data_IF_814857815915
#
_entry.id   IF_814857815915
#
_cell.length_a   1.000
_cell.length_b   1.000
_cell.length_c   1.000
_cell.angle_alpha   90.00
_cell.angle_beta   90.00
_cell.angle_gamma   90.00
#
_symmetry.space_group_name_H-M   'P 1'
#
loop_
_entity.id
_entity.type
_entity.pdbx_description
1 polymer ?
#
# COMPACT_ATOMS: atom_id res chain seq x y z
N UNK A 1 -1.39 -3.15 -15.93
CA UNK A 1 -0.94 -2.62 -14.57
C UNK A 1 -0.37 -3.20 -13.66
N UNK A 2 0.80 -3.48 -13.28
CA UNK A 2 1.08 -4.00 -12.36
C UNK A 2 0.54 -3.94 -11.41
N UNK A 3 0.00 -4.72 -10.07
CA UNK A 3 -0.16 -4.66 -9.16
C UNK A 3 0.39 -4.39 -7.85
N UNK A 4 0.18 -3.57 -7.33
CA UNK A 4 1.17 -3.00 -6.25
C UNK A 4 2.44 -4.24 -5.55
N UNK A 5 1.33 -4.79 -4.96
CA UNK A 5 2.33 -6.25 -4.45
C UNK A 5 3.22 -6.61 -5.44
N UNK A 6 2.57 -7.41 -6.54
CA UNK A 6 3.35 -7.97 -7.47
C UNK A 6 4.97 -7.02 -8.02
N UNK A 7 4.67 -5.84 -8.26
CA UNK A 7 5.65 -4.84 -8.53
C UNK A 7 6.59 -4.71 -6.77
N UNK A 8 6.07 -4.51 -6.12
CA UNK A 8 6.94 -5.26 -4.57
C UNK A 8 8.03 -5.94 -4.97
N UNK A 9 7.38 -7.10 -5.25
CA UNK A 9 7.83 -8.56 -5.16
C UNK A 9 9.32 -8.26 -6.14
N UNK A 10 9.07 -8.06 -6.88
CA UNK A 10 9.70 -7.58 -8.11
C UNK A 10 11.25 -6.63 -7.93
N UNK A 11 10.49 -5.39 -7.21
CA UNK A 11 11.79 -4.72 -6.40
C UNK A 11 12.71 -5.19 -5.73
N UNK A 12 11.45 -6.20 -5.06
CA UNK A 12 13.03 -6.36 -4.07
C UNK A 12 14.06 -7.75 -4.57
N UNK A 13 13.33 -8.34 -5.83
CA UNK A 13 14.61 -8.86 -6.59
C UNK A 13 15.57 -8.59 -7.17
N UNK A 14 15.43 -7.58 -7.57
CA UNK A 14 16.57 -6.53 -8.05
C UNK A 14 17.86 -5.94 -7.50
N UNK A 15 17.81 -6.38 -5.99
CA UNK A 15 18.96 -6.60 -5.32
C UNK A 15 19.53 -4.97 -4.87
N UNK A 16 19.21 -4.43 -4.69
CA UNK A 16 19.10 -2.59 -5.26
C UNK A 16 19.98 -2.37 -4.01
N UNK A 17 20.66 -3.10 -3.21
CA UNK A 17 21.64 -2.72 -1.95
C UNK A 17 22.96 -2.10 -1.97
N UNK A 18 23.43 -2.28 -3.50
CA UNK A 18 24.98 -1.96 -3.70
C UNK A 18 25.89 -0.96 -3.85
N UNK A 19 25.12 0.56 -3.31
CA UNK A 19 25.69 1.30 -3.20
C UNK A 19 25.41 2.75 -2.10
N UNK A 20 26.52 3.07 -1.30
CA UNK A 20 25.82 3.26 0.06
C UNK A 20 24.94 4.15 0.60
N UNK A 21 24.01 4.86 -0.64
CA UNK A 21 23.53 6.08 -0.83
C UNK A 21 21.75 4.97 -1.25
N UNK A 22 20.55 5.46 -0.55
CA UNK A 22 19.64 5.33 -0.42
C UNK A 22 19.26 5.35 -2.20
N UNK A 23 19.84 4.61 -2.95
CA UNK A 23 19.07 5.50 -4.27
C UNK A 23 17.56 5.29 -4.85
N UNK A 24 17.20 6.08 -5.67
CA UNK A 24 15.73 6.67 -5.76
C UNK A 24 14.77 5.04 -5.83
N UNK A 25 15.56 3.88 -6.61
CA UNK A 25 14.20 2.47 -6.30
C UNK A 25 14.27 2.32 -5.27
N UNK A 26 15.47 2.20 -4.30
CA UNK A 26 15.44 1.43 -2.89
C UNK A 26 14.56 2.11 -2.21
N UNK A 27 14.29 3.48 -2.17
CA UNK A 27 13.62 4.46 -1.68
C UNK A 27 12.37 4.08 -2.15
N UNK A 28 12.32 4.12 -3.33
CA UNK A 28 10.94 3.90 -3.75
C UNK A 28 9.83 2.51 -3.05
N UNK A 29 11.06 1.22 -3.45
CA UNK A 29 10.72 0.06 -2.79
C UNK A 29 10.09 0.19 -1.29
N UNK A 30 10.38 0.74 -0.62
CA UNK A 30 10.70 1.00 0.73
C UNK A 30 9.38 1.77 0.91
N UNK A 31 9.18 3.02 0.29
CA UNK A 31 7.91 3.53 -0.26
C UNK A 31 6.62 2.71 -0.19
N UNK A 32 6.57 2.36 -0.80
CA UNK A 32 5.29 1.02 -1.51
C UNK A 32 5.60 -0.27 -0.68
N UNK A 33 6.33 -0.73 0.58
CA UNK A 33 6.04 -0.96 1.05
C UNK A 33 5.45 -0.86 2.32
N UNK A 34 5.87 0.23 3.34
CA UNK A 34 5.32 0.91 3.91
C UNK A 34 4.04 1.25 3.42
N UNK A 35 3.40 1.65 2.48
CA UNK A 35 1.66 1.74 1.73
C UNK A 35 1.06 0.57 2.11
N UNK A 36 1.64 -0.26 1.28
CA UNK A 36 1.24 -1.60 1.36
C UNK A 36 0.88 -2.65 2.85
N UNK A 37 2.02 -1.85 3.84
CA UNK A 37 1.42 -2.52 4.88
C UNK A 37 0.99 -1.59 5.98
N UNK A 38 0.40 -0.39 5.70
CA UNK A 38 -0.26 0.90 6.15
C UNK A 38 -1.80 0.10 5.50
N UNK A 39 -1.86 -0.28 3.81
CA UNK A 39 -3.36 -0.65 3.83
C UNK A 39 -3.88 -1.95 4.12
N UNK A 40 -2.55 -2.62 4.35
CA UNK A 40 -3.61 -3.91 5.18
C UNK A 40 -3.65 -4.04 6.69
N UNK A 41 -3.13 -3.40 7.22
CA UNK A 41 -3.41 -2.63 8.77
C UNK A 41 -4.40 -2.18 8.61
N UNK A 42 -4.59 -0.88 8.01
CA UNK A 42 -6.24 -0.62 8.11
C UNK A 42 -7.54 -1.12 7.55
N UNK A 43 -7.10 -2.15 6.40
CA UNK A 43 -8.35 -3.15 5.94
C UNK A 43 -8.57 -3.96 7.36
N UNK A 44 -7.57 -4.13 8.01
CA UNK A 44 -8.07 -5.75 9.30
C UNK A 44 -8.38 -4.63 10.18
N UNK A 45 -8.35 -3.10 10.69
CA UNK A 45 -8.91 -2.43 11.36
C UNK A 45 -10.13 -2.29 11.22
N UNK A 46 -10.70 -2.26 9.79
CA UNK A 46 -12.06 -1.65 9.25
C UNK A 46 -12.69 -2.72 9.26
N UNK A 47 -12.18 -4.56 8.83
CA UNK A 47 -13.00 -5.22 8.80
C UNK A 47 -13.37 -5.41 10.43
N UNK A 48 -12.35 -5.40 11.69
CA UNK A 48 -12.55 -5.71 12.60
C UNK A 48 -13.79 -4.74 13.63
N UNK A 49 -14.12 -3.82 12.57
CA UNK A 49 -14.59 -2.38 13.39
C UNK A 49 -15.76 -2.39 12.79
N UNK A 50 -16.70 -2.59 13.62
CA UNK A 50 -18.34 -1.59 13.17
C UNK A 50 -18.78 -0.47 13.95
N UNK A 51 -20.28 0.09 14.10
CA UNK A 51 -20.50 0.69 14.72
C UNK A 51 -21.04 0.56 16.02
N UNK A 52 -20.68 -0.57 16.55
CA UNK A 52 -20.95 -1.05 17.94
C UNK A 52 -19.30 -1.74 19.01
N UNK A 53 -18.71 -2.57 18.05
CA UNK A 53 -17.91 -3.01 18.51
C UNK A 53 -16.72 -3.00 17.51
N UNK A 54 -15.76 -2.77 18.06
CA UNK A 54 -14.35 -2.97 18.03
C UNK A 54 -13.23 -4.18 18.57
N UNK A 55 -12.74 -4.80 17.37
CA UNK A 55 -11.79 -6.13 17.87
C UNK A 55 -10.65 -5.74 17.51
N UNK A 56 -9.28 -5.80 18.48
CA UNK A 56 -8.23 -5.74 18.25
C UNK A 56 -7.77 -7.27 17.08
N UNK A 57 -7.42 -6.95 15.89
CA UNK A 57 -6.58 -7.94 15.08
C UNK A 57 -5.19 -8.63 15.55
N UNK A 58 -4.77 -9.37 15.87
CA UNK A 58 -3.74 -9.96 16.74
C UNK A 58 -2.97 -10.85 15.30
N UNK A 59 -3.46 -11.05 14.46
CA UNK A 59 -3.39 -11.53 13.18
C UNK A 59 -3.04 -13.23 13.59
N UNK A 60 -3.83 -13.48 14.38
CA UNK A 60 -4.06 -15.29 14.81
C UNK A 60 -5.27 -15.73 13.53
N UNK A 61 -4.98 -17.08 13.38
CA UNK A 61 -6.22 -17.79 12.70
C UNK A 61 -7.58 -17.33 13.73
N UNK A 62 -7.68 -17.79 14.68
CA UNK A 62 -9.09 -16.93 15.60
C UNK A 62 -9.46 -15.74 15.58
N UNK A 63 -8.47 -15.05 15.02
CA UNK A 63 -8.76 -12.90 14.96
C UNK A 63 -9.16 -13.28 13.28
N UNK A 64 -9.20 -13.52 12.30
CA UNK A 64 -9.80 -13.87 11.13
C UNK A 64 -10.90 -14.82 11.02
N UNK A 65 -11.27 -15.87 12.01
CA UNK A 65 -12.35 -16.34 11.87
C UNK A 65 -13.81 -14.74 11.92
N UNK A 66 -13.20 -14.90 13.53
CA UNK A 66 -14.47 -13.59 13.75
C UNK A 66 -14.60 -12.51 13.18
N UNK A 67 -14.02 -12.39 11.47
CA UNK A 67 -14.36 -11.90 10.66
C UNK A 67 -15.16 -11.88 9.67
N UNK A 68 -15.72 -13.47 9.72
CA UNK A 68 -17.19 -14.13 8.69
C UNK A 68 -16.58 -13.56 7.38
N UNK A 69 -17.89 -13.16 6.81
CA UNK A 69 -17.83 -12.90 5.43
C UNK A 69 -17.44 -10.94 5.34
N UNK A 70 -16.75 -10.68 6.19
CA UNK A 70 -16.68 -9.07 5.87
C UNK A 70 -16.23 -8.75 4.76
N UNK A 71 -16.96 -8.20 4.12
CA UNK A 71 -16.39 -6.97 2.63
C UNK A 71 -16.88 -8.17 1.42
N UNK A 72 -17.23 -8.98 2.25
CA UNK A 72 -17.71 -10.07 0.84
C UNK A 72 -18.50 -9.68 -0.37
N UNK A 73 -17.83 -9.63 -1.63
CA UNK A 73 -18.20 -8.88 -3.08
C UNK A 73 -18.11 -7.56 -2.59
N UNK A 74 -17.73 -6.49 -1.61
CA UNK A 74 -17.89 -5.01 -2.06
C UNK A 74 -16.54 -4.92 -2.11
N UNK A 75 -16.54 -3.39 -2.68
CA UNK A 75 -14.96 -2.60 -2.77
C UNK A 75 -15.06 -1.72 -1.85
N UNK A 76 -13.78 -2.42 -0.82
CA UNK A 76 -13.57 -1.21 -0.03
C UNK A 76 -12.42 -0.37 -0.41
N UNK A 77 -12.12 -0.38 -1.53
CA UNK A 77 -11.22 0.47 -1.79
C UNK A 77 -11.50 1.15 -3.25
N UNK A 78 -10.80 2.68 -3.90
CA UNK A 78 -10.94 2.94 -4.92
C UNK A 78 -9.42 3.40 -5.05
N UNK A 79 -8.88 3.40 -6.34
CA UNK A 79 -8.14 4.11 -6.77
C UNK A 79 -8.48 5.65 -7.01
N UNK A 80 -7.79 7.23 -6.63
CA UNK A 80 -8.48 8.18 -7.27
C UNK A 80 -6.81 9.19 -7.04
N UNK A 81 -7.52 10.28 -7.55
CA UNK A 81 -6.35 11.60 -7.04
C UNK A 81 -7.13 12.52 -6.00
N UNK A 82 -5.45 13.04 -5.38
CA UNK A 82 -6.08 13.78 -4.17
C UNK A 82 -5.98 15.26 -4.71
N UNK A 83 -6.30 16.39 -3.70
CA UNK A 83 -6.10 17.24 -4.21
C UNK A 83 -5.20 18.32 -4.65
N UNK A 84 -4.54 17.50 -4.70
CA UNK A 84 -2.87 18.08 -4.90
C UNK A 84 -2.32 17.20 -6.21
N UNK A 85 -2.84 16.42 -7.21
CA UNK A 85 -2.71 15.77 -8.43
C UNK A 85 -2.44 14.29 -8.28
N UNK A 86 -2.10 14.20 -6.32
CA UNK A 86 -1.25 12.62 -6.41
C UNK A 86 -2.35 11.70 -6.51
N UNK A 87 -1.65 10.70 -6.99
CA UNK A 87 -2.22 9.54 -7.17
C UNK A 87 -2.55 8.84 -5.44
N UNK A 88 -3.61 8.46 -5.59
CA UNK A 88 -4.17 7.93 -4.06
C UNK A 88 -5.11 6.88 -3.69
N UNK A 89 -5.08 5.97 -2.85
CA UNK A 89 -6.24 5.06 -2.36
C UNK A 89 -7.03 5.55 -1.57
N UNK A 90 -8.76 5.33 -1.93
CA UNK A 90 -9.55 6.15 -1.13
C UNK A 90 -10.40 5.09 -0.47
N UNK A 91 -10.45 5.14 0.85
CA UNK A 91 -10.95 4.18 1.38
C UNK A 91 -12.10 4.11 1.37
N UNK A 92 -13.18 3.17 1.17
CA UNK A 92 -15.12 3.19 1.34
C UNK A 92 -15.44 2.48 2.37
N UNK A 93 -14.81 3.11 3.67
CA UNK A 93 -15.75 2.91 4.51
C UNK A 93 -16.61 4.13 5.09
N UNK A 94 -18.14 3.60 5.44
CA UNK A 94 -18.92 4.92 5.83
C UNK A 94 -20.36 3.76 6.13
N UNK A 95 -20.60 4.34 7.61
CA UNK A 95 -22.05 3.63 7.83
C UNK A 95 -22.71 5.25 7.21
N UNK A 96 -24.05 5.39 7.14
CA UNK A 96 -24.88 6.21 6.85
C UNK A 96 -24.92 7.76 7.41
N UNK A 97 -24.16 8.03 8.99
CA UNK A 97 -24.42 8.90 9.76
C UNK A 97 -23.08 9.89 9.74
N UNK A 98 -22.16 9.27 8.53
CA UNK A 98 -20.86 10.20 8.88
C UNK A 98 -20.23 10.74 7.91
N UNK A 99 -20.96 11.80 7.53
CA UNK A 99 -21.27 12.91 6.53
C UNK A 99 -19.70 13.77 6.74
N UNK A 100 -19.63 14.18 7.50
CA UNK A 100 -18.75 14.98 8.37
C UNK A 100 -17.31 14.46 8.44
N UNK A 101 -16.92 12.95 8.65
CA UNK A 101 -15.62 12.93 8.19
C UNK A 101 -15.06 12.70 7.68
N UNK A 102 -13.51 13.16 7.00
CA UNK A 102 -12.97 13.28 5.80
C UNK A 102 -12.48 11.94 5.36
N UNK A 103 -12.66 11.48 3.75
CA UNK A 103 -12.51 10.46 3.62
C UNK A 103 -10.78 9.81 3.64
N UNK A 104 -10.31 8.87 4.77
CA UNK A 104 -9.23 8.42 4.98
C UNK A 104 -8.63 7.90 3.02
N UNK A 105 -7.69 8.70 2.35
CA UNK A 105 -6.77 8.50 1.62
C UNK A 105 -5.52 8.09 2.05
N UNK A 106 -4.84 7.90 0.90
CA UNK A 106 -3.59 7.04 1.34
C UNK A 106 -2.91 7.60 0.07
N UNK A 107 -1.58 8.15 -0.06
CA UNK A 107 -0.95 8.90 -1.10
C UNK A 107 -0.03 7.74 -1.73
N UNK A 108 -0.21 7.53 -3.10
CA UNK A 108 0.98 6.64 -3.26
C UNK A 108 2.36 7.07 -3.32
N UNK A 109 3.48 6.18 -3.51
CA UNK A 109 4.44 6.90 -3.72
C UNK A 109 4.85 7.14 -4.83
N UNK A 110 5.93 8.00 -5.54
CA UNK A 110 6.04 8.65 -6.95
C UNK A 110 7.33 8.21 -6.85
N UNK A 111 7.72 7.56 -7.71
CA UNK A 111 9.73 6.85 -8.10
C UNK A 111 10.13 8.39 -8.72
N UNK A 112 10.97 9.01 -8.37
CA UNK A 112 11.74 10.24 -8.96
C UNK A 112 13.28 9.55 -9.41
N UNK A 113 13.22 9.12 -10.22
CA UNK A 113 14.59 8.54 -11.37
C UNK A 113 14.81 10.05 -12.36
N UNK A 114 15.76 9.45 -12.57
CA UNK A 114 16.49 9.89 -13.90
C UNK A 114 17.21 9.16 -14.82
N UNK A 115 17.36 9.16 -16.32
CA UNK A 115 18.16 8.01 -16.75
C UNK A 115 19.61 7.69 -16.63
N UNK A 116 20.04 8.18 -15.99
CA UNK A 116 21.57 7.90 -14.96
C UNK A 116 21.09 7.11 -14.13
N UNK A 117 19.81 7.07 -13.17
CA UNK A 117 19.75 5.94 -12.30
C UNK A 117 19.19 4.57 -12.98
N UNK A 118 18.47 4.79 -14.11
CA UNK A 118 18.26 3.55 -15.10
C UNK A 118 19.19 2.77 -15.61
N UNK A 119 20.12 3.56 -16.29
CA UNK A 119 21.60 2.84 -17.02
C UNK A 119 22.37 2.89 -15.86
N UNK A 120 22.37 3.13 -14.54
CA UNK A 120 23.17 2.19 -13.92
C UNK A 120 23.04 1.02 -13.32
N UNK A 121 21.63 1.21 -12.67
CA UNK A 121 20.89 -0.06 -12.40
C UNK A 121 20.84 -1.09 -13.73
N UNK A 122 20.68 -1.26 -15.14
CA UNK A 122 20.88 -2.02 -15.81
C UNK A 122 22.18 -2.38 -15.91
N UNK A 123 22.96 -1.23 -16.01
CA UNK A 123 24.44 -2.19 -15.85
C UNK A 123 24.89 -2.95 -14.36
N UNK A 124 24.22 -2.65 -13.60
CA UNK A 124 24.66 -3.99 -12.44
C UNK A 124 23.79 -4.75 -12.75
N UNK A 125 22.81 -4.70 -13.23
CA UNK A 125 22.34 -6.19 -13.59
C UNK A 125 22.57 -7.10 -14.65
N UNK A 126 23.43 -6.33 -15.64
CA UNK A 126 24.13 -7.11 -16.86
C UNK A 126 25.17 -7.78 -16.67
N UNK A 127 26.34 -7.38 -15.66
CA UNK A 127 27.50 -7.92 -15.13
C UNK A 127 27.12 -9.27 -13.87
N UNK A 128 25.76 -9.77 -13.67
CA UNK A 128 25.36 -10.51 -12.51
C UNK A 128 25.51 -11.61 -13.14
#
# INVERSE_FOLDING_TARGET
>A
MMELGEGLCKLRRLRLEDDGDQGPFSRFRDEVAAVLSFLYRTQKELAACNDELCLAMDGSATSYQLLGDFAAGQRLYRQGVDADGVPSILFSGRSSGDYLAPPRTVKLPSLHATEQHLAALQRAHEYS
#
